data_IF_210564996537
#
_entry.id   IF_210564996537
#
_cell.length_a   1.000
_cell.length_b   1.000
_cell.length_c   1.000
_cell.angle_alpha   90.00
_cell.angle_beta   90.00
_cell.angle_gamma   90.00
#
_symmetry.space_group_name_H-M   'P 1'
#
loop_
_entity.id
_entity.type
_entity.pdbx_description
1 polymer ?
#
# COMPACT_ATOMS: atom_id res chain seq x y z
N UNK A 1 -10.75 15.33 7.81
CA UNK A 1 -9.91 14.41 6.53
C UNK A 1 -10.19 12.91 7.39
N UNK A 2 -10.65 12.09 6.41
CA UNK A 2 -10.79 10.35 6.49
C UNK A 2 -9.64 10.31 5.92
N UNK A 3 -8.67 9.26 6.49
CA UNK A 3 -7.28 8.87 5.48
C UNK A 3 -7.29 6.94 5.44
N UNK A 4 -6.98 6.26 4.26
CA UNK A 4 -7.34 5.15 4.70
C UNK A 4 -5.95 4.58 3.35
N UNK A 5 -5.57 3.28 3.95
CA UNK A 5 -4.40 2.45 3.00
C UNK A 5 -5.89 1.84 2.16
N UNK A 6 -5.86 1.14 0.92
CA UNK A 6 -6.62 0.17 -0.01
C UNK A 6 -6.71 -1.12 0.39
N UNK A 7 -5.18 -1.56 0.89
CA UNK A 7 -5.06 -2.97 1.48
C UNK A 7 -4.87 -3.19 2.57
N UNK A 8 -6.07 -2.50 3.49
CA UNK A 8 -6.36 -2.75 4.56
C UNK A 8 -7.49 -3.22 4.69
N UNK A 9 -8.06 -4.67 5.39
CA UNK A 9 -8.84 -5.36 5.90
C UNK A 9 -9.65 -4.76 6.73
N UNK A 10 -9.07 -4.43 7.90
CA UNK A 10 -9.59 -4.35 9.44
C UNK A 10 -10.51 -2.76 9.33
N UNK A 11 -9.68 -2.15 8.76
CA UNK A 11 -10.55 -0.72 8.09
C UNK A 11 -10.31 0.09 7.26
N UNK A 12 -11.04 -0.79 6.56
CA UNK A 12 -11.13 -1.10 4.77
C UNK A 12 -11.77 0.43 4.74
N UNK A 13 -11.03 0.83 3.54
CA UNK A 13 -11.37 2.29 2.74
C UNK A 13 -12.78 1.98 2.30
N UNK A 14 -13.48 0.81 2.04
CA UNK A 14 -14.93 1.05 0.97
C UNK A 14 -16.29 1.00 2.54
N UNK A 15 -15.80 0.96 3.77
CA UNK A 15 -16.77 1.45 4.83
C UNK A 15 -16.13 3.19 4.84
N UNK A 16 -14.98 2.74 4.83
CA UNK A 16 -14.51 4.74 5.19
C UNK A 16 -15.44 5.86 4.19
N UNK A 17 -15.65 5.06 3.13
CA UNK A 17 -15.91 5.95 1.69
C UNK A 17 -17.54 6.03 2.11
N UNK A 18 -17.91 5.44 2.26
CA UNK A 18 -19.45 4.87 2.84
C UNK A 18 -20.01 6.18 4.25
N UNK A 19 -19.03 6.14 5.35
CA UNK A 19 -19.15 6.47 6.28
C UNK A 19 -18.65 8.18 5.75
N UNK A 20 -17.94 8.18 4.85
CA UNK A 20 -17.53 9.68 4.50
C UNK A 20 -18.60 10.49 3.88
N UNK A 21 -19.65 9.37 2.80
CA UNK A 21 -20.70 10.05 2.31
C UNK A 21 -21.85 10.31 2.98
N UNK A 22 -22.11 9.53 4.12
CA UNK A 22 -23.04 9.83 4.97
C UNK A 22 -22.82 11.11 6.31
N UNK A 23 -21.72 11.38 6.26
CA UNK A 23 -21.23 12.41 7.24
C UNK A 23 -22.05 13.94 6.14
N UNK A 24 -22.06 13.97 5.02
CA UNK A 24 -22.59 14.88 3.59
C UNK A 24 -22.22 16.15 4.19
N UNK A 25 -20.58 15.86 4.47
CA UNK A 25 -20.43 17.42 4.58
C UNK A 25 -20.61 18.58 3.26
N UNK A 26 -20.81 19.72 3.47
CA UNK A 26 -21.24 20.75 2.65
C UNK A 26 -20.37 20.30 1.42
N UNK A 27 -21.32 20.08 0.49
CA UNK A 27 -20.43 20.20 -1.40
C UNK A 27 -19.64 19.30 -1.43
N UNK A 28 -19.69 18.22 -0.39
CA UNK A 28 -19.02 17.00 -0.66
C UNK A 28 -19.47 16.12 -1.43
N UNK A 29 -21.20 15.90 -1.61
CA UNK A 29 -21.67 14.86 -2.85
C UNK A 29 -21.38 15.20 -3.92
N UNK A 30 -20.93 16.58 -4.55
CA UNK A 30 -20.47 17.06 -5.89
C UNK A 30 -19.12 16.97 -6.36
N UNK A 31 -18.04 17.14 -5.23
CA UNK A 31 -16.77 16.50 -5.23
C UNK A 31 -16.36 15.55 -6.23
N UNK A 32 -15.59 14.75 -6.90
CA UNK A 32 -14.94 14.46 -8.13
C UNK A 32 -13.79 13.48 -7.06
N UNK A 33 -12.94 12.10 -7.48
CA UNK A 33 -12.04 11.48 -6.78
C UNK A 33 -11.01 12.30 -7.98
N UNK A 34 -9.92 12.44 -7.38
CA UNK A 34 -8.68 13.37 -8.08
C UNK A 34 -7.10 12.72 -7.91
N UNK A 35 -6.40 12.40 -8.30
CA UNK A 35 -4.82 12.07 -7.99
C UNK A 35 -4.62 12.70 -7.03
N UNK A 36 -4.05 12.22 -5.73
CA UNK A 36 -2.46 12.86 -5.07
C UNK A 36 -1.36 12.33 -5.76
N UNK A 37 -0.65 13.51 -6.34
CA UNK A 37 0.37 13.55 -6.42
C UNK A 37 1.55 14.03 -5.85
N UNK A 38 2.62 13.55 -5.59
CA UNK A 38 3.65 13.85 -4.75
C UNK A 38 4.76 14.42 -5.41
N UNK A 39 5.81 14.73 -4.49
CA UNK A 39 7.01 15.57 -4.90
C UNK A 39 8.35 14.47 -5.82
N UNK A 40 8.06 13.26 -5.79
CA UNK A 40 8.62 12.00 -6.81
C UNK A 40 7.81 12.25 -8.12
N UNK A 41 6.71 12.96 -8.00
CA UNK A 41 6.18 12.89 -9.30
C UNK A 41 4.98 11.37 -9.57
N UNK A 42 4.44 10.34 -7.88
CA UNK A 42 4.05 9.36 -8.73
C UNK A 42 2.47 9.75 -7.60
N UNK A 43 1.84 8.97 -8.43
CA UNK A 43 -0.06 9.18 -7.95
C UNK A 43 0.22 8.04 -6.76
N UNK A 44 0.57 8.54 -5.59
CA UNK A 44 0.54 7.50 -4.87
C UNK A 44 -1.79 6.85 -3.76
N UNK A 45 -2.44 7.66 -4.40
CA UNK A 45 -3.96 7.54 -4.17
C UNK A 45 -4.80 8.48 -5.01
N UNK A 46 -5.72 8.72 -3.98
CA UNK A 46 -6.78 9.41 -4.90
C UNK A 46 -7.34 9.92 -3.63
N UNK A 47 -8.04 11.29 -3.65
CA UNK A 47 -8.65 12.40 -2.67
C UNK A 47 -10.11 12.64 -3.55
N UNK A 48 -11.25 12.67 -2.50
CA UNK A 48 -12.27 13.54 -2.69
C UNK A 48 -12.43 14.49 -1.67
N UNK A 49 -12.31 15.94 -2.02
CA UNK A 49 -12.52 17.11 -0.96
C UNK A 49 -12.89 18.09 -1.02
N UNK A 50 -13.91 18.32 -0.16
CA UNK A 50 -15.14 19.75 -0.82
C UNK A 50 -14.45 20.77 0.81
N UNK A 51 -13.56 21.77 0.60
CA UNK A 51 -12.84 22.32 1.59
C UNK A 51 -12.15 21.67 2.53
N UNK A 52 -12.24 21.74 4.26
CA UNK A 52 -11.23 21.02 4.85
C UNK A 52 -11.89 19.84 4.72
N UNK A 53 -13.01 19.42 4.39
CA UNK A 53 -13.56 17.84 4.44
C UNK A 53 -12.89 17.07 3.48
N UNK A 54 -12.37 15.71 3.75
CA UNK A 54 -11.30 14.81 2.02
C UNK A 54 -11.76 13.66 2.93
N UNK A 55 -12.17 13.04 1.97
CA UNK A 55 -11.77 11.15 2.25
C UNK A 55 -10.62 10.78 1.03
N UNK A 56 -9.53 10.29 1.40
CA UNK A 56 -8.32 9.77 0.95
C UNK A 56 -8.15 8.06 0.84
N UNK A 57 -7.68 7.57 -0.54
CA UNK A 57 -7.75 5.88 -0.18
C UNK A 57 -6.03 6.29 -1.20
N UNK A 58 -5.51 5.62 -0.05
CA UNK A 58 -3.94 5.40 -0.21
C UNK A 58 -3.78 3.78 -1.27
N UNK A 59 -3.48 4.24 -2.42
CA UNK A 59 -2.43 2.89 -2.86
C UNK A 59 -1.41 2.06 -2.71
N UNK A 60 -1.65 0.56 -2.71
CA UNK A 60 -0.46 -0.21 -2.34
C UNK A 60 -0.18 0.04 -0.90
N UNK A 61 -0.99 -0.24 -0.06
CA UNK A 61 -0.70 0.98 1.68
C UNK A 61 -1.88 -0.47 2.25
N UNK A 62 -1.28 -1.12 3.18
CA UNK A 62 -2.21 -1.40 4.83
C UNK A 62 -2.79 -0.65 5.74
N UNK A 63 -2.62 -0.64 6.89
CA UNK A 63 -3.33 -0.41 8.10
C UNK A 63 -2.34 0.72 8.80
N UNK A 64 -1.22 0.72 8.57
CA UNK A 64 0.11 1.50 8.83
C UNK A 64 -0.05 2.28 7.56
N UNK A 65 -0.83 3.33 7.13
CA UNK A 65 -0.18 4.01 5.62
C UNK A 65 1.43 4.78 5.56
N UNK A 66 1.73 5.42 6.91
CA UNK A 66 3.00 5.56 7.12
C UNK A 66 4.42 5.16 6.71
N UNK A 67 4.19 3.57 7.26
CA UNK A 67 5.20 2.17 6.88
C UNK A 67 5.11 2.21 5.31
N UNK A 68 3.80 1.84 4.72
CA UNK A 68 4.03 1.53 3.35
C UNK A 68 4.29 2.77 2.67
N UNK A 69 3.60 3.83 2.66
CA UNK A 69 4.19 5.10 1.54
C UNK A 69 4.67 6.20 2.28
N UNK A 70 5.75 5.94 2.91
CA UNK A 70 6.36 7.10 4.17
C UNK A 70 6.34 8.35 3.56
N UNK A 71 6.63 9.07 2.09
CA UNK A 71 6.60 10.28 1.30
C UNK A 71 5.23 10.99 1.24
N UNK A 72 4.26 10.22 0.89
CA UNK A 72 2.95 10.06 0.65
C UNK A 72 2.36 10.71 1.79
N UNK A 73 2.44 9.81 3.34
CA UNK A 73 2.20 9.96 4.30
C UNK A 73 2.58 11.39 4.71
N UNK A 74 3.80 12.13 4.82
CA UNK A 74 4.46 13.47 5.41
C UNK A 74 3.90 14.21 4.28
N UNK A 75 3.46 13.86 3.16
CA UNK A 75 3.32 15.68 2.59
C UNK A 75 1.98 15.57 2.44
N UNK A 76 0.95 14.40 2.64
CA UNK A 76 -0.46 14.32 2.72
C UNK A 76 -0.73 15.58 4.60
N UNK A 77 0.21 14.92 5.86
CA UNK A 77 -0.12 15.41 6.85
C UNK A 77 0.69 16.97 6.70
N UNK A 78 1.55 17.50 5.57
CA UNK A 78 1.89 18.97 5.55
C UNK A 78 1.10 19.83 5.16
N UNK A 79 0.42 19.03 3.56
CA UNK A 79 -0.83 19.72 3.09
C UNK A 79 -2.40 20.68 4.14
N UNK A 80 -2.45 19.31 5.19
CA UNK A 80 -3.43 19.37 6.00
C UNK A 80 -3.51 20.22 7.02
N UNK A 81 -2.24 20.43 7.39
CA UNK A 81 -1.69 21.48 8.30
C UNK A 81 -1.53 23.07 7.18
N UNK A 82 -1.35 23.11 6.51
CA UNK A 82 -0.80 24.04 5.65
C UNK A 82 -2.53 25.08 5.43
N UNK A 83 -3.44 23.91 5.33
CA UNK A 83 -5.07 24.16 4.54
C UNK A 83 -4.61 24.12 3.23
N UNK A 84 -4.19 23.19 2.47
CA UNK A 84 -3.78 23.28 1.37
C UNK A 84 -4.69 22.12 0.13
N UNK A 85 -4.72 22.32 -0.56
CA UNK A 85 -5.43 21.21 -1.72
C UNK A 85 -4.74 19.83 -1.20
N UNK A 86 -5.69 18.89 -0.89
CA UNK A 86 -4.67 17.17 -0.77
C UNK A 86 -4.41 16.54 -1.87
N UNK A 87 -4.74 17.19 -3.24
CA UNK A 87 -4.51 16.44 -4.18
C UNK A 87 -3.26 16.92 -4.54
N UNK A 88 -2.64 18.17 -4.48
CA UNK A 88 -1.77 18.81 -5.44
C UNK A 88 -0.55 19.33 -4.11
N UNK A 89 -1.14 20.35 -3.61
CA UNK A 89 -0.58 20.92 -1.99
C UNK A 89 -0.22 22.41 -3.18
N UNK A 90 -0.33 22.24 -3.49
CA UNK A 90 -0.24 24.42 -4.34
C UNK A 90 -1.51 25.34 -4.15
N UNK A 91 -2.73 24.73 -4.37
CA UNK A 91 -3.91 25.52 -4.56
C UNK A 91 -4.58 26.15 -2.93
N UNK A 92 -4.43 27.20 -3.01
CA UNK A 92 -5.22 27.68 -1.23
C UNK A 92 -6.53 26.80 -1.29
N UNK A 93 -7.56 26.36 0.13
CA UNK A 93 -8.18 25.96 -0.30
C UNK A 93 -9.41 26.86 0.57
N UNK A 94 -10.72 27.31 -0.02
CA UNK A 94 -11.68 27.93 0.77
C UNK A 94 -12.90 27.26 1.11
N UNK A 95 -13.66 27.85 1.59
CA UNK A 95 -15.02 27.17 1.48
C UNK A 95 -16.11 26.70 0.61
N UNK A 96 -15.32 26.66 -0.58
CA UNK A 96 -16.12 26.50 -1.82
C UNK A 96 -15.65 25.75 -2.59
N UNK A 97 -13.93 25.54 -2.45
CA UNK A 97 -12.86 24.28 -2.76
C UNK A 97 -13.76 22.74 -3.07
N UNK A 98 -13.49 22.48 -4.37
CA UNK A 98 -14.19 20.97 -4.44
C UNK A 98 -13.38 20.52 -5.70
N UNK A 99 -12.83 19.17 -5.06
CA UNK A 99 -11.79 18.21 -6.34
C UNK A 99 -13.00 17.93 -7.22
N UNK A 100 -12.29 17.98 -8.25
CA UNK A 100 -12.77 17.59 -9.39
C UNK A 100 -12.49 16.16 -9.84
N UNK A 101 -13.46 15.08 -10.75
CA UNK A 101 -12.60 14.07 -10.95
C UNK A 101 -13.89 13.20 -11.42
N UNK A 102 -13.42 12.10 -11.05
CA UNK A 102 -14.51 10.51 -11.23
C UNK A 102 -15.07 10.85 -10.00
N UNK A 103 -16.47 10.04 -9.92
CA UNK A 103 -17.06 10.19 -8.99
C UNK A 103 -17.15 8.91 -8.43
N UNK A 104 -16.22 7.71 -8.78
CA UNK A 104 -15.55 6.76 -7.83
C UNK A 104 -14.21 6.65 -8.11
N UNK A 105 -13.56 5.92 -7.30
CA UNK A 105 -11.90 5.65 -7.65
C UNK A 105 -11.94 4.00 -7.71
N UNK A 106 -11.50 3.63 -9.34
CA UNK A 106 -11.57 2.73 -10.02
C UNK A 106 -10.10 2.26 -10.08
N UNK A 107 -9.15 2.88 -9.17
CA UNK A 107 -7.81 1.60 -8.58
C UNK A 107 -8.35 0.12 -8.45
N UNK A 108 -7.00 -0.65 -9.35
CA UNK A 108 -6.69 -2.18 -8.85
C UNK A 108 -5.41 -2.41 -8.71
N UNK A 109 -5.28 -2.78 -7.87
CA UNK A 109 -4.19 -3.20 -7.77
C UNK A 109 -3.64 -4.12 -9.40
N UNK A 110 -2.45 -3.70 -9.85
CA UNK A 110 -2.54 -4.62 -10.73
C UNK A 110 -1.39 -5.98 -10.69
N UNK A 111 -1.03 -6.62 -11.86
CA UNK A 111 0.24 -7.96 -11.56
C UNK A 111 1.57 -7.31 -10.92
N UNK A 112 1.39 -5.76 -11.57
CA UNK A 112 2.84 -5.48 -11.00
C UNK A 112 3.61 -6.52 -10.16
N UNK A 113 3.48 -6.87 -8.84
CA UNK A 113 4.17 -7.24 -7.63
C UNK A 113 4.13 -8.89 -7.89
N UNK A 114 3.05 -9.34 -9.06
CA UNK A 114 3.27 -11.00 -9.11
C UNK A 114 4.47 -10.93 -9.95
N UNK A 115 5.56 -12.20 -9.37
CA UNK A 115 6.56 -12.25 -10.21
C UNK A 115 6.22 -13.56 -11.23
N UNK A 116 6.10 -13.75 -12.40
CA UNK A 116 5.93 -14.97 -13.26
C UNK A 116 7.14 -15.50 -13.72
N UNK A 117 8.38 -15.25 -13.05
CA UNK A 117 9.64 -15.53 -13.74
C UNK A 117 10.23 -16.32 -11.75
N UNK A 118 10.93 -17.05 -12.18
CA UNK A 118 11.78 -17.70 -11.01
C UNK A 118 12.75 -16.18 -10.99
N UNK A 119 12.66 -15.75 -9.59
CA UNK A 119 14.23 -14.83 -9.27
C UNK A 119 14.99 -15.80 -8.39
N UNK A 120 16.15 -15.14 -9.16
CA UNK A 120 17.50 -15.66 -8.19
C UNK A 120 17.61 -15.70 -6.70
N UNK A 121 18.13 -16.54 -6.06
CA UNK A 121 18.44 -17.20 -4.34
C UNK A 121 18.65 -15.47 -3.94
N UNK A 122 19.66 -14.59 -5.26
CA UNK A 122 20.11 -13.11 -4.52
C UNK A 122 19.08 -11.71 -4.74
N UNK A 123 17.68 -12.15 -4.92
CA UNK A 123 17.28 -10.94 -5.00
C UNK A 123 16.30 -10.37 -3.95
N UNK A 124 16.84 -9.19 -4.35
CA UNK A 124 16.23 -8.22 -3.02
C UNK A 124 15.14 -7.28 -2.91
N UNK A 125 14.09 -7.86 -2.82
CA UNK A 125 12.85 -6.78 -2.51
C UNK A 125 13.06 -5.34 -3.02
N UNK A 126 12.68 -4.55 -4.06
CA UNK A 126 12.36 -2.90 -3.57
C UNK A 126 11.35 -2.78 -3.60
N UNK A 127 10.62 -1.63 -2.84
CA UNK A 127 9.54 -0.84 -2.10
C UNK A 127 9.13 -0.04 -3.00
N UNK A 128 9.98 0.44 -3.79
CA UNK A 128 9.75 1.82 -4.15
C UNK A 128 9.35 1.12 -5.98
N UNK A 129 9.99 -0.06 -6.60
CA UNK A 129 9.51 -0.33 -7.52
C UNK A 129 8.46 -1.65 -7.28
N UNK A 130 8.10 -1.48 -6.20
CA UNK A 130 7.24 -2.70 -5.79
C UNK A 130 7.64 -4.15 -6.45
N UNK A 131 8.77 -4.49 -6.42
CA UNK A 131 9.22 -5.88 -7.31
C UNK A 131 10.95 -5.81 -7.25
N UNK A 132 11.38 -7.14 -7.44
CA UNK A 132 12.50 -7.38 -7.20
C UNK A 132 13.89 -6.30 -8.14
N UNK A 133 14.81 -5.98 -7.21
CA UNK A 133 16.48 -5.18 -8.19
C UNK A 133 16.66 -5.59 -9.09
N UNK A 134 16.90 -4.88 -10.21
CA UNK A 134 17.09 -4.99 -11.01
C UNK A 134 18.30 -6.03 -11.03
N UNK A 135 19.35 -5.36 -10.04
CA UNK A 135 20.49 -6.44 -9.78
C UNK A 135 20.68 -6.73 -8.47
N UNK A 136 20.98 -8.31 -8.15
CA UNK A 136 21.23 -8.34 -7.17
C UNK A 136 21.97 -8.17 -6.15
N UNK A 137 22.22 -7.66 -4.42
CA UNK A 137 22.88 -7.13 -4.17
C UNK A 137 23.72 -7.69 -2.83
N UNK A 138 24.13 -9.37 -3.43
CA UNK A 138 24.87 -9.96 -3.02
C UNK A 138 25.24 -11.10 -3.63
N UNK A 139 26.21 -11.25 -3.53
CA UNK A 139 26.68 -12.71 -4.52
C UNK A 139 26.18 -13.90 -3.68
N UNK A 140 25.43 -14.66 -4.68
CA UNK A 140 25.28 -15.89 -4.48
C UNK A 140 26.77 -17.41 -4.31
N UNK A 141 26.81 -17.51 -2.81
CA UNK A 141 28.07 -18.40 -2.99
C UNK A 141 27.61 -19.91 -2.70
N UNK A 142 27.89 -20.77 -4.11
CA UNK A 142 28.16 -21.94 -3.72
C UNK A 142 27.27 -22.93 -2.60
N UNK A 143 28.35 -22.02 -1.57
CA UNK A 143 27.87 -22.79 -0.55
C UNK A 143 26.22 -22.52 0.27
N UNK A 144 25.16 -21.64 -0.30
CA UNK A 144 24.21 -21.45 0.51
C UNK A 144 23.27 -22.36 -0.44
N UNK A 145 23.49 -22.18 -1.31
CA UNK A 145 22.66 -22.86 -2.90
C UNK A 145 23.05 -24.70 -2.06
N UNK A 146 24.20 -24.75 -1.66
CA UNK A 146 24.44 -26.55 -1.31
C UNK A 146 23.63 -26.93 -0.02
N UNK A 147 23.83 -25.96 0.74
CA UNK A 147 23.47 -26.00 2.23
C UNK A 147 21.59 -26.12 2.31
N UNK A 148 21.05 -24.80 1.25
CA UNK A 148 19.54 -25.62 1.04
C UNK A 148 19.37 -26.61 0.74
N UNK A 149 19.97 -27.29 -0.47
CA UNK A 149 19.99 -28.80 -1.11
C UNK A 149 19.76 -29.98 0.12
N UNK A 150 20.79 -29.47 1.04
CA UNK A 150 21.07 -30.52 2.14
C UNK A 150 20.12 -30.19 2.91
N UNK A 151 19.38 -29.09 3.61
CA UNK A 151 18.44 -29.14 4.66
C UNK A 151 17.17 -29.90 3.89
N UNK A 152 17.17 -29.84 3.22
CA UNK A 152 15.66 -30.17 1.73
C UNK A 152 15.89 -31.59 1.78
N UNK A 153 17.11 -32.18 1.63
CA UNK A 153 17.19 -34.09 1.88
C UNK A 153 17.08 -34.15 3.09
N UNK A 154 17.44 -33.37 4.26
CA UNK A 154 17.76 -33.79 5.47
C UNK A 154 16.17 -33.79 6.05
N UNK A 155 15.32 -33.04 5.57
CA UNK A 155 13.52 -32.72 6.05
C UNK A 155 13.02 -34.15 5.20
N UNK A 156 13.55 -35.22 4.26
CA UNK A 156 12.93 -36.55 3.53
C UNK A 156 13.62 -37.24 4.34
N UNK A 157 14.59 -37.24 5.27
CA UNK A 157 14.90 -38.54 6.09
C UNK A 157 13.99 -38.38 6.90
N UNK A 158 12.62 -39.23 6.77
CA UNK A 158 12.02 -39.00 7.80
C UNK A 158 11.91 -38.76 9.45
N UNK A 159 10.85 -38.27 10.04
CA UNK A 159 10.56 -38.71 11.34
C UNK A 159 10.53 -39.92 12.02
N UNK A 160 11.76 -40.42 12.96
CA UNK A 160 11.47 -41.49 13.46
C UNK A 160 10.19 -42.17 14.02
N UNK A 161 9.85 -42.76 13.63
CA UNK A 161 8.91 -43.52 14.56
C UNK A 161 8.37 -43.86 15.45
N UNK A 162 7.49 -43.19 16.57
CA UNK A 162 8.15 -43.47 18.06
C UNK A 162 7.19 -44.94 18.47
N UNK A 163 7.77 -46.33 18.62
CA UNK A 163 7.01 -47.07 18.46
C UNK A 163 5.97 -47.48 19.72
N UNK A 164 5.36 -48.92 19.91
CA UNK A 164 4.04 -48.19 20.75
C UNK A 164 4.75 -48.33 22.50
N UNK A 165 3.47 -47.62 23.09
CA UNK A 165 3.70 -47.48 24.32
C UNK A 165 3.58 -48.94 25.15
N UNK A 166 4.09 -49.72 25.47
CA UNK A 166 3.59 -50.79 26.59
C UNK A 166 2.98 -50.38 28.04
N UNK A 167 1.68 -50.40 27.83
CA UNK A 167 0.92 -50.04 29.39
C UNK A 167 1.43 -51.17 30.04
N UNK A 168 2.02 -50.92 31.57
CA UNK A 168 2.32 -51.74 32.53
C UNK A 168 2.15 -51.33 33.36
#
# INVERSE_FOLDING_TARGET
MLYYGDADYNCNWLGGQVVADLINATGYGDAGFTNITTSDNIVHGQVKQSGLFSFLRIFESGHEVPFYQPLAALEIFERALKKVDIATGKGTIDASYKTVGTPTSTFREGNSTIQFKVLPDNSTYNPILNGPDPEPKWPVTDAIAQRALDMRAASKLGRPRMGPKRLG
#
